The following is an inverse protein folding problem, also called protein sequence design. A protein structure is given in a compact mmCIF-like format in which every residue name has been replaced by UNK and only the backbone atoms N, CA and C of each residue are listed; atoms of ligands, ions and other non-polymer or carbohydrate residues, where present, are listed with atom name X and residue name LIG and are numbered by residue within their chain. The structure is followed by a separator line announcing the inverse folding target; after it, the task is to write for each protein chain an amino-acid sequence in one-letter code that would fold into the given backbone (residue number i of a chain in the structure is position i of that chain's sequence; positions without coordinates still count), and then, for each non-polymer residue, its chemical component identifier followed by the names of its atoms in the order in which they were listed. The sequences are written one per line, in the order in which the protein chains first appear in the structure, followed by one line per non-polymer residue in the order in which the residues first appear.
data_IF_204323919770
#
_entry.id   IF_204323919770
#
_cell.length_a   1.000
_cell.length_b   1.000
_cell.length_c   1.000
_cell.angle_alpha   90.00
_cell.angle_beta   90.00
_cell.angle_gamma   90.00
#
_symmetry.space_group_name_H-M   'P 1'
#
loop_
_entity.id
_entity.type
_entity.pdbx_description
1 polymer ?
#
# COMPACT_ATOMS: atom_id res chain seq x y z
N UNK A 1 36.84 -3.70 3.08
CA UNK A 1 35.91 -3.58 4.56
C UNK A 1 35.07 -2.81 3.96
N UNK A 2 35.36 -1.57 3.00
CA UNK A 2 34.05 -0.56 3.00
C UNK A 2 32.42 -0.83 2.27
N UNK A 3 32.90 -2.23 1.70
CA UNK A 3 31.30 -2.76 1.22
C UNK A 3 30.21 -3.16 2.02
N UNK A 4 30.89 -3.69 3.02
CA UNK A 4 30.22 -4.15 4.19
C UNK A 4 29.35 -3.03 5.02
N UNK A 5 30.05 -1.98 5.39
CA UNK A 5 29.75 -0.84 5.93
C UNK A 5 28.57 -0.34 5.60
N UNK A 6 28.57 0.26 4.15
CA UNK A 6 27.66 0.90 2.97
C UNK A 6 26.41 0.19 2.97
N UNK A 7 26.71 -2.13 2.70
CA UNK A 7 25.15 -2.70 2.37
C UNK A 7 24.67 -2.77 4.30
N UNK A 8 25.24 -2.39 5.16
CA UNK A 8 24.83 -2.36 6.98
C UNK A 8 24.09 -1.17 6.69
N UNK A 9 24.26 -0.18 6.40
CA UNK A 9 23.59 1.27 6.20
C UNK A 9 22.44 1.43 5.42
N UNK A 10 22.46 1.02 4.22
CA UNK A 10 21.42 0.81 3.53
C UNK A 10 20.10 -0.13 3.99
N UNK A 11 20.82 -1.35 5.00
CA UNK A 11 19.49 -1.75 5.61
C UNK A 11 19.03 -1.19 6.54
N UNK A 12 20.12 -0.61 7.33
CA UNK A 12 19.14 0.11 8.39
C UNK A 12 18.27 0.90 7.99
N UNK A 13 18.58 2.02 6.71
CA UNK A 13 18.13 3.19 6.46
C UNK A 13 16.47 2.42 5.95
N UNK A 14 16.52 1.22 5.03
CA UNK A 14 15.09 0.48 4.97
C UNK A 14 14.31 0.06 5.60
N UNK A 15 15.02 -0.71 6.68
CA UNK A 15 13.92 -0.97 8.05
C UNK A 15 13.66 0.53 9.11
N UNK A 16 14.20 0.75 8.91
CA UNK A 16 14.16 2.60 10.21
C UNK A 16 12.94 3.20 9.23
N UNK A 17 13.01 3.09 7.99
CA UNK A 17 11.66 4.20 7.02
C UNK A 17 10.73 3.10 7.05
N UNK A 18 10.51 1.87 6.49
CA UNK A 18 9.84 1.12 6.94
C UNK A 18 9.16 1.16 8.13
N UNK A 19 9.49 0.88 9.15
CA UNK A 19 9.07 1.00 10.45
C UNK A 19 8.33 2.36 11.44
N UNK A 20 9.18 3.52 10.47
CA UNK A 20 8.47 4.71 10.43
C UNK A 20 6.93 4.76 9.77
N UNK A 21 7.09 4.27 8.55
CA UNK A 21 6.13 3.95 7.70
C UNK A 21 4.96 3.10 8.78
N UNK A 22 5.23 2.02 9.12
CA UNK A 22 4.09 1.47 9.51
C UNK A 22 3.85 2.01 10.99
N UNK A 23 4.47 2.78 11.85
CA UNK A 23 3.85 3.37 13.27
C UNK A 23 3.00 4.42 12.51
N UNK A 24 3.50 5.45 11.28
CA UNK A 24 2.15 6.08 10.64
C UNK A 24 1.08 5.41 10.73
N UNK A 25 1.01 4.49 9.68
CA UNK A 25 -0.01 3.82 9.39
C UNK A 25 -1.11 3.40 10.12
N UNK A 26 -0.29 2.69 11.20
CA UNK A 26 -1.52 1.68 12.64
C UNK A 26 -1.58 2.94 13.42
N UNK A 27 -0.66 3.87 13.83
CA UNK A 27 -1.01 4.83 15.01
C UNK A 27 -1.68 6.25 14.92
N UNK A 28 -1.20 6.79 13.52
CA UNK A 28 -1.59 7.81 12.91
C UNK A 28 -3.01 7.80 12.35
N UNK A 29 -3.31 6.78 11.31
CA UNK A 29 -4.08 6.55 10.21
C UNK A 29 -5.94 6.87 11.23
N UNK A 30 -6.17 6.17 12.38
CA UNK A 30 -6.94 6.49 13.18
C UNK A 30 -7.59 7.93 13.10
N UNK A 31 -7.09 8.63 13.22
CA UNK A 31 -6.84 10.18 13.40
C UNK A 31 -6.91 10.88 12.29
N UNK A 32 -7.67 9.93 11.12
CA UNK A 32 -7.61 10.54 9.83
C UNK A 32 -9.12 11.31 9.96
N UNK A 33 -9.01 12.49 9.36
CA UNK A 33 -10.62 13.82 9.19
C UNK A 33 -11.56 12.98 8.52
N UNK A 34 -12.69 13.43 9.48
CA UNK A 34 -14.03 12.43 8.73
C UNK A 34 -14.65 13.28 7.62
N UNK A 35 -13.65 14.94 7.47
CA UNK A 35 -14.68 15.51 6.42
C UNK A 35 -14.69 14.79 5.07
N UNK A 36 -15.94 14.82 4.45
CA UNK A 36 -16.07 14.26 3.12
C UNK A 36 -15.19 14.73 2.30
N UNK A 37 -14.58 13.40 1.27
CA UNK A 37 -13.57 13.74 0.83
C UNK A 37 -13.52 14.41 -0.52
N UNK A 38 -13.35 14.34 -1.74
CA UNK A 38 -13.38 15.58 -3.12
C UNK A 38 -14.64 15.23 -3.48
N UNK A 39 -15.09 13.90 -3.95
CA UNK A 39 -16.30 13.21 -4.08
C UNK A 39 -17.47 13.30 -3.37
N UNK A 40 -17.31 12.73 -2.41
CA UNK A 40 -18.83 13.02 -1.04
C UNK A 40 -18.96 14.40 -1.16
N UNK A 41 -18.01 15.43 -1.38
CA UNK A 41 -18.41 17.10 -0.84
C UNK A 41 -18.99 17.45 -2.22
N UNK A 42 -18.71 16.78 -3.39
CA UNK A 42 -19.29 17.21 -4.84
C UNK A 42 -20.86 16.55 -4.73
N UNK A 43 -20.55 15.51 -4.17
CA UNK A 43 -22.38 15.19 -4.15
C UNK A 43 -23.22 15.71 -3.00
N UNK A 44 -22.96 15.92 -2.07
CA UNK A 44 -23.32 16.47 -1.05
C UNK A 44 -23.63 18.09 -1.60
N UNK A 45 -22.63 19.06 -1.83
CA UNK A 45 -23.35 20.16 -2.50
C UNK A 45 -24.05 20.00 -3.72
N UNK A 46 -24.18 19.51 -4.21
CA UNK A 46 -24.78 18.98 -5.82
C UNK A 46 -26.17 18.33 -5.59
N UNK A 47 -26.50 17.72 -4.35
CA UNK A 47 -27.53 17.08 -4.03
C UNK A 47 -27.75 15.66 -4.48
N UNK A 48 -27.06 14.95 -5.01
CA UNK A 48 -26.85 13.79 -5.33
C UNK A 48 -26.35 12.85 -5.10
N UNK A 49 -25.97 12.63 -3.49
CA UNK A 49 -25.63 11.63 -3.05
C UNK A 49 -26.40 10.49 -2.69
N UNK A 50 -27.65 10.51 -2.97
CA UNK A 50 -29.24 9.57 -2.69
C UNK A 50 -29.57 8.74 -4.21
N UNK A 51 -28.44 9.92 -5.10
CA UNK A 51 -28.31 8.76 -6.52
C UNK A 51 -27.42 7.58 -6.58
N UNK A 52 -26.90 7.51 -5.55
CA UNK A 52 -26.05 6.38 -5.63
C UNK A 52 -26.97 5.12 -6.08
N UNK A 53 -26.15 4.29 -7.18
CA UNK A 53 -27.21 3.04 -7.58
C UNK A 53 -26.35 1.92 -6.92
N UNK A 54 -27.81 1.04 -6.24
CA UNK A 54 -27.53 0.00 -6.11
C UNK A 54 -27.14 -0.94 -6.48
N UNK A 55 -27.29 -0.90 -8.24
CA UNK A 55 -26.96 -2.34 -8.66
C UNK A 55 -25.05 -1.83 -9.37
N UNK A 56 -24.15 -0.72 -8.40
CA UNK A 56 -23.00 -0.24 -8.98
C UNK A 56 -22.28 -1.42 -9.49
N UNK A 57 -21.97 -0.50 -10.51
CA UNK A 57 -20.63 -2.02 -11.20
C UNK A 57 -19.18 -2.88 -10.46
N UNK A 58 -18.94 -1.65 -9.01
CA UNK A 58 -18.47 -2.19 -8.05
C UNK A 58 -19.21 -3.00 -6.95
N UNK A 59 -20.61 -3.30 -6.86
CA UNK A 59 -20.81 -4.36 -6.64
C UNK A 59 -20.95 -5.76 -6.97
N UNK A 60 -20.62 -5.74 -8.10
CA UNK A 60 -20.27 -7.15 -9.17
C UNK A 60 -18.52 -7.78 -9.20
N UNK A 61 -17.68 -6.45 -8.30
CA UNK A 61 -16.52 -7.17 -8.13
C UNK A 61 -16.21 -8.31 -7.01
N UNK A 62 -14.91 -9.17 -7.25
CA UNK A 62 -15.15 -10.59 -6.41
C UNK A 62 -14.72 -9.95 -5.07
N UNK A 63 -14.17 -8.82 -4.47
CA UNK A 63 -14.01 -7.85 -3.44
C UNK A 63 -14.74 -7.33 -3.13
N UNK A 64 -15.86 -7.06 -3.30
CA UNK A 64 -17.21 -6.10 -2.84
C UNK A 64 -17.43 -7.30 -1.58
N UNK A 65 -17.54 -8.39 -1.50
CA UNK A 65 -18.29 -9.24 -0.69
C UNK A 65 -16.99 -8.82 0.87
N UNK A 66 -16.15 -8.41 0.54
CA UNK A 66 -14.68 -7.95 1.64
C UNK A 66 -15.21 -6.86 2.58
N UNK A 67 -15.31 -5.79 1.23
CA UNK A 67 -15.05 -4.44 1.67
C UNK A 67 -16.18 -3.55 1.55
N UNK A 68 -16.85 -2.93 2.28
CA UNK A 68 -18.08 -2.36 2.76
C UNK A 68 -17.40 -0.83 2.22
N UNK A 69 -17.14 0.10 0.99
CA UNK A 69 -16.59 1.24 0.58
C UNK A 69 -15.39 1.19 0.74
N UNK A 70 -14.73 2.29 1.78
CA UNK A 70 -13.12 2.10 2.04
C UNK A 70 -13.21 0.81 3.22
N UNK A 71 -13.87 0.70 3.50
CA UNK A 71 -13.72 -0.06 4.99
C UNK A 71 -13.94 -1.69 4.74
N UNK A 72 -13.11 -2.47 6.26
CA UNK A 72 -12.86 -4.11 5.49
C UNK A 72 -14.62 -4.43 6.33
N UNK A 73 -15.66 -5.10 5.90
CA UNK A 73 -17.05 -5.06 6.09
C UNK A 73 -17.12 -6.19 7.52
N UNK A 74 -17.70 -5.67 8.66
CA UNK A 74 -17.59 -6.47 9.72
C UNK A 74 -16.26 -5.54 10.44
N UNK A 75 -15.41 -5.24 10.24
CA UNK A 75 -14.63 -4.50 10.91
C UNK A 75 -14.74 -2.85 11.70
N UNK A 76 -14.87 -3.15 12.68
CA UNK A 76 -14.99 -1.28 13.34
C UNK A 76 -14.11 -0.26 12.38
N UNK A 77 -14.45 0.89 12.15
CA UNK A 77 -13.39 1.84 11.10
C UNK A 77 -12.40 1.87 11.83
N UNK A 78 -12.25 2.23 13.19
CA UNK A 78 -11.07 2.72 13.78
C UNK A 78 -10.01 1.32 14.08
N UNK A 79 -10.21 0.45 13.54
CA UNK A 79 -9.49 -0.95 13.45
C UNK A 79 -9.02 -0.92 11.95
N UNK A 80 -10.47 -0.89 11.31
CA UNK A 80 -10.69 -0.99 9.35
C UNK A 80 -8.91 -0.17 9.13
N UNK A 81 -9.32 0.95 9.07
CA UNK A 81 -8.00 1.99 8.51
C UNK A 81 -7.20 1.96 8.80
N UNK A 82 -6.24 1.60 10.28
CA UNK A 82 -5.12 1.01 10.60
C UNK A 82 -4.52 -0.09 9.96
N UNK A 83 -5.27 -1.40 9.44
CA UNK A 83 -5.59 -2.74 8.94
C UNK A 83 -4.89 -2.43 7.41
N UNK A 84 -5.79 -1.23 6.85
CA UNK A 84 -5.84 -1.31 5.45
C UNK A 84 -4.21 -0.34 4.94
N UNK A 85 -4.03 0.24 6.03
CA UNK A 85 -2.57 1.53 6.04
C UNK A 85 -1.85 0.09 6.74
N UNK A 86 -1.40 -0.39 6.98
CA UNK A 86 -0.50 -1.72 7.52
C UNK A 86 -0.44 -2.74 6.51
N UNK A 87 -1.35 -3.65 5.57
CA UNK A 87 -1.56 -3.97 4.44
C UNK A 87 -0.96 -3.50 3.34
N UNK A 88 -1.78 -2.32 3.12
CA UNK A 88 -1.10 -1.10 1.92
C UNK A 88 0.51 -0.93 1.68
N UNK A 89 1.13 -0.48 3.43
CA UNK A 89 2.32 -0.30 3.17
C UNK A 89 3.46 -1.53 3.34
N UNK A 90 2.72 -2.51 3.42
CA UNK A 90 3.56 -3.79 3.55
C UNK A 90 3.95 -4.36 1.78
N UNK A 91 2.27 -4.42 1.14
CA UNK A 91 2.17 -4.18 -0.09
C UNK A 91 3.11 -3.88 -1.11
N UNK A 92 3.08 -2.42 -1.00
CA UNK A 92 3.65 -1.52 -1.60
C UNK A 92 5.38 -1.72 -1.78
N UNK A 93 5.67 -2.12 -0.50
CA UNK A 93 7.24 -2.08 0.06
C UNK A 93 7.60 -3.17 -0.84
N UNK A 94 7.11 -4.75 -0.37
CA UNK A 94 7.19 -5.64 -0.70
C UNK A 94 7.28 -5.78 -2.42
N UNK A 95 6.56 -5.16 -2.87
CA UNK A 95 6.50 -4.98 -4.33
C UNK A 95 7.70 -4.06 -4.96
N UNK A 96 7.93 -3.23 -4.36
CA UNK A 96 8.85 -2.31 -5.02
C UNK A 96 10.26 -2.83 -4.39
N UNK A 97 10.40 -3.83 -3.13
CA UNK A 97 11.65 -4.42 -3.24
C UNK A 97 11.56 -5.51 -4.02
N UNK A 98 10.62 -6.70 -4.28
CA UNK A 98 10.34 -7.74 -5.36
C UNK A 98 11.00 -7.21 -6.87
N UNK A 99 10.35 -6.02 -7.31
CA UNK A 99 10.72 -5.26 -8.58
C UNK A 99 12.27 -4.93 -8.34
N UNK A 100 12.65 -4.62 -7.24
CA UNK A 100 14.22 -3.93 -7.23
C UNK A 100 15.12 -5.19 -7.34
N UNK A 101 15.14 -6.30 -6.68
CA UNK A 101 15.64 -7.40 -6.77
C UNK A 101 15.41 -8.61 -7.97
N UNK A 102 14.86 -8.05 -8.92
CA UNK A 102 14.31 -8.41 -10.35
C UNK A 102 15.15 -8.20 -11.23
N UNK A 103 14.91 -6.80 -11.00
CA UNK A 103 16.09 -5.77 -11.87
C UNK A 103 17.14 -5.53 -11.84
N UNK A 104 17.49 -5.81 -10.40
CA UNK A 104 19.06 -5.34 -10.06
C UNK A 104 19.99 -6.86 -10.05
N UNK A 105 19.58 -8.09 -10.50
CA UNK A 105 19.99 -9.55 -10.97
C UNK A 105 20.32 -9.70 -12.22
N UNK A 106 20.11 -8.94 -12.69
CA UNK A 106 20.47 -9.05 -13.98
C UNK A 106 21.63 -8.95 -14.50
N UNK A 107 23.07 -9.18 -14.15
CA UNK A 107 24.39 -8.96 -14.67
C UNK A 107 25.52 -10.28 -13.99
N UNK A 108 25.18 -11.64 -14.00
CA UNK A 108 25.78 -12.57 -13.64
C UNK A 108 25.85 -13.88 -14.47
N UNK A 109 25.70 -13.47 -15.71
CA UNK A 109 26.05 -15.07 -16.67
C UNK A 109 26.66 -14.46 -17.74
N UNK A 110 27.77 -13.91 -18.49
CA UNK A 110 28.59 -14.30 -19.68
C UNK A 110 29.67 -13.98 -19.35
N UNK A 111 30.73 -14.57 -19.13
CA UNK A 111 32.01 -14.97 -19.13
C UNK A 111 32.52 -15.98 -18.65
N UNK A 112 32.45 -17.00 -19.82
CA UNK A 112 33.05 -18.34 -20.20
C UNK A 112 32.88 -18.99 -21.56
N UNK A 113 32.64 -18.79 -23.04
CA UNK A 113 33.35 -19.86 -23.91
C UNK A 113 33.51 -19.27 -25.11
N UNK A 114 34.82 -19.36 -25.67
CA UNK A 114 35.25 -18.41 -27.03
C UNK A 114 36.69 -18.74 -27.53
N UNK A 115 37.78 -19.69 -26.67
CA UNK A 115 39.06 -19.28 -27.03
C UNK A 115 38.98 -20.75 -27.39
N UNK A 116 39.39 -20.66 -28.91
CA UNK A 116 39.58 -22.28 -29.34
C UNK A 116 40.02 -21.35 -30.83
#
# INVERSE_FOLDING_TARGET
MSNNLTRSRNRAFAIAGLGIALIVAVFLSPFASQDPDGLDRVSQDLKFEDKAAEDAPASKLPFYSIFDEYALRGVPEGIATPIAGLVGTLATFGLAWGIGKIVVRGESSSSEEGDR
#
